data_IF_455361386583
#
_entry.id   IF_455361386583
#
_cell.length_a   1.000
_cell.length_b   1.000
_cell.length_c   1.000
_cell.angle_alpha   90.00
_cell.angle_beta   90.00
_cell.angle_gamma   90.00
#
_symmetry.space_group_name_H-M   'P 1'
#
loop_
_entity.id
_entity.type
_entity.pdbx_description
1 polymer ?
#
# COMPACT_ATOMS: atom_id res chain seq x y z
N UNK A 1 -10.26 -14.13 -1.11
CA UNK A 1 -10.78 -15.36 -1.91
C UNK A 1 -10.09 -15.11 -2.97
N UNK A 2 -11.13 -14.59 -3.94
CA UNK A 2 -10.78 -15.05 -5.24
C UNK A 2 -9.31 -15.04 -5.79
N UNK A 3 -8.66 -14.07 -5.51
CA UNK A 3 -7.16 -13.55 -6.13
C UNK A 3 -6.17 -14.81 -5.56
N UNK A 4 -6.33 -15.42 -4.31
CA UNK A 4 -5.33 -16.50 -3.75
C UNK A 4 -6.44 -18.01 -4.50
N UNK A 5 -7.28 -18.06 -4.74
CA UNK A 5 -8.10 -19.43 -5.29
C UNK A 5 -7.75 -19.06 -6.61
N UNK A 6 -7.13 -18.14 -7.58
CA UNK A 6 -6.99 -17.74 -8.98
C UNK A 6 -5.32 -17.48 -8.99
N UNK A 7 -4.98 -17.51 -8.10
CA UNK A 7 -2.97 -17.17 -7.99
C UNK A 7 -2.59 -15.92 -8.55
N UNK A 8 -3.67 -15.19 -8.64
CA UNK A 8 -3.21 -13.28 -8.55
C UNK A 8 -3.19 -12.60 -7.93
N UNK A 9 -2.01 -11.20 -8.26
CA UNK A 9 -1.69 -10.14 -7.37
C UNK A 9 -3.48 -9.02 -7.25
N UNK A 10 -3.03 -8.95 -6.28
CA UNK A 10 -4.32 -7.60 -5.98
C UNK A 10 -3.55 -6.39 -6.29
N UNK A 11 -4.75 -5.91 -6.86
CA UNK A 11 -4.03 -4.04 -6.71
C UNK A 11 -5.49 -3.59 -5.97
N UNK A 12 -4.55 -2.79 -4.69
CA UNK A 12 -5.70 -2.23 -3.61
C UNK A 12 -5.58 -0.76 -3.63
N UNK A 13 -6.30 -0.60 -3.24
CA UNK A 13 -6.50 0.86 -2.73
C UNK A 13 -6.89 1.36 -0.80
N UNK A 14 -6.22 2.00 -0.52
CA UNK A 14 -6.27 2.50 0.90
C UNK A 14 -6.46 3.82 1.47
N UNK A 15 -7.26 5.06 2.05
CA UNK A 15 -7.52 5.96 1.99
C UNK A 15 -8.18 6.01 3.81
N UNK A 16 -7.35 6.95 5.14
CA UNK A 16 -8.22 6.91 6.38
C UNK A 16 -8.75 5.57 6.58
N UNK A 17 -7.99 4.40 6.75
CA UNK A 17 -8.54 3.05 7.10
C UNK A 17 -7.27 2.03 6.97
N UNK A 18 -6.06 2.24 7.20
CA UNK A 18 -4.86 1.55 7.32
C UNK A 18 -5.09 0.33 8.34
N UNK A 19 -5.48 0.78 9.65
CA UNK A 19 -5.69 -0.65 10.56
C UNK A 19 -5.97 -1.30 9.92
N UNK A 20 -7.15 -0.86 9.82
CA UNK A 20 -8.72 -1.99 9.66
C UNK A 20 -8.20 -2.87 7.85
N UNK A 21 -7.59 -1.90 7.06
CA UNK A 21 -6.86 -2.45 6.02
C UNK A 21 -6.32 -3.72 6.46
N UNK A 22 -5.33 -3.38 6.60
CA UNK A 22 -3.98 -4.35 7.08
C UNK A 22 -4.81 -5.43 7.88
N UNK A 23 -5.53 -5.09 8.56
CA UNK A 23 -5.85 -6.22 9.97
C UNK A 23 -6.99 -7.33 9.07
N UNK A 24 -7.77 -6.39 7.95
CA UNK A 24 -8.50 -7.43 7.47
C UNK A 24 -7.44 -8.21 5.99
N UNK A 25 -6.33 -7.61 5.63
CA UNK A 25 -5.03 -8.31 4.61
C UNK A 25 -4.41 -9.25 5.58
N UNK A 26 -3.94 -8.78 6.17
CA UNK A 26 -3.14 -10.08 6.94
C UNK A 26 -2.74 -11.89 6.84
N UNK A 27 -4.34 -11.71 7.15
CA UNK A 27 -4.35 -13.02 6.77
C UNK A 27 -4.09 -13.79 5.49
N UNK A 28 -4.01 -13.22 4.51
CA UNK A 28 -4.29 -13.41 3.24
C UNK A 28 -2.77 -13.57 2.60
N UNK A 29 -1.92 -12.73 3.07
CA UNK A 29 -0.47 -12.23 2.08
C UNK A 29 -0.09 -13.40 1.98
N UNK A 30 0.18 -14.59 2.90
CA UNK A 30 0.83 -15.82 2.41
C UNK A 30 0.12 -16.26 1.16
N UNK A 31 -0.71 -16.42 1.10
CA UNK A 31 -1.81 -16.68 -0.18
C UNK A 31 -1.75 -16.06 -1.33
N UNK A 32 -1.00 -15.07 -1.58
CA UNK A 32 -1.25 -14.03 -2.69
C UNK A 32 0.33 -13.86 -3.29
N UNK A 33 0.31 -13.90 -4.60
CA UNK A 33 1.43 -14.25 -5.51
C UNK A 33 2.16 -12.77 -5.23
N UNK A 34 1.49 -11.56 -4.94
CA UNK A 34 2.05 -10.75 -4.77
C UNK A 34 0.82 -9.70 -4.18
N UNK A 35 0.91 -7.88 -4.06
CA UNK A 35 -0.04 -7.56 -3.49
C UNK A 35 0.60 -5.83 -3.77
N UNK A 36 -0.35 -4.61 -4.42
CA UNK A 36 0.20 -3.43 -4.55
C UNK A 36 -0.92 -2.37 -3.77
N UNK A 37 -0.56 -1.77 -3.00
CA UNK A 37 -1.51 -0.48 -2.42
C UNK A 37 -1.19 0.57 -3.17
N UNK A 38 -1.87 1.17 -3.90
CA UNK A 38 -1.64 1.64 -5.67
C UNK A 38 -2.20 3.26 -4.45
N UNK A 39 -1.70 4.41 -5.58
CA UNK A 39 -1.33 5.17 -5.11
C UNK A 39 -1.56 6.03 -3.51
N UNK A 40 -0.46 5.24 -3.18
CA UNK A 40 -0.29 5.62 -1.71
C UNK A 40 -0.03 6.80 -1.36
N UNK A 41 -0.49 7.38 -0.41
CA UNK A 41 -0.33 8.82 0.17
C UNK A 41 -0.03 9.09 1.66
N UNK A 42 -0.21 8.09 2.21
CA UNK A 42 0.10 7.37 3.94
C UNK A 42 1.07 7.94 4.26
N UNK A 43 1.37 7.94 6.06
CA UNK A 43 2.27 7.97 6.70
C UNK A 43 3.80 7.51 6.39
N UNK A 44 4.69 7.72 6.49
CA UNK A 44 6.19 7.06 6.89
C UNK A 44 5.64 5.84 7.37
N UNK A 45 5.42 5.96 8.76
CA UNK A 45 5.09 4.60 9.66
C UNK A 45 4.11 3.52 8.35
N UNK A 46 3.23 4.41 7.85
CA UNK A 46 2.16 3.14 7.31
C UNK A 46 2.71 2.62 6.06
N UNK A 47 3.73 3.47 5.24
CA UNK A 47 5.04 3.26 4.44
C UNK A 47 5.73 1.71 4.76
N UNK A 48 6.23 1.99 5.96
CA UNK A 48 6.82 0.66 6.14
C UNK A 48 6.28 -0.52 6.76
N UNK A 49 5.60 -0.62 7.52
CA UNK A 49 4.40 -1.38 7.82
C UNK A 49 3.94 -1.96 6.61
N UNK A 50 3.62 -1.37 5.56
CA UNK A 50 3.61 -2.18 4.11
C UNK A 50 4.38 -2.70 3.49
N UNK A 51 5.91 -2.29 3.59
CA UNK A 51 6.95 -2.62 3.26
C UNK A 51 7.38 -3.86 3.87
N UNK A 52 7.00 -3.86 4.97
CA UNK A 52 7.80 -4.87 5.66
C UNK A 52 7.04 -6.00 6.06
N UNK A 53 5.73 -6.05 5.27
CA UNK A 53 4.53 -6.71 4.68
C UNK A 53 4.61 -7.53 3.02
N UNK A 54 5.87 -7.22 3.10
CA UNK A 54 6.01 -7.65 1.27
C UNK A 54 4.94 -6.37 0.22
N UNK A 55 3.91 -5.78 0.62
CA UNK A 55 3.65 -4.87 -0.45
C UNK A 55 4.34 -3.84 -0.95
N UNK A 56 3.95 -4.17 -2.47
CA UNK A 56 4.30 -2.71 -3.71
C UNK A 56 3.89 -1.54 -3.24
N UNK A 57 4.29 0.00 -3.01
CA UNK A 57 3.82 0.92 -2.84
C UNK A 57 3.99 1.55 -4.13
N UNK A 58 2.32 2.08 -4.94
CA UNK A 58 2.46 2.76 -5.84
C UNK A 58 2.70 4.17 -5.60
N UNK A 59 3.45 4.96 -6.32
CA UNK A 59 4.42 6.35 -6.45
C UNK A 59 3.35 6.99 -7.21
N UNK A 60 2.51 8.24 -7.26
CA UNK A 60 2.13 8.90 -8.64
C UNK A 60 2.86 10.35 -8.40
N UNK A 61 1.99 11.38 -9.44
CA UNK A 61 2.16 12.67 -9.77
C UNK A 61 1.83 13.63 -8.49
N UNK A 62 1.03 12.38 -7.12
CA UNK A 62 0.98 13.47 -5.84
C UNK A 62 2.48 14.03 -5.08
N UNK A 63 3.24 13.40 -5.19
CA UNK A 63 4.84 13.72 -4.61
C UNK A 63 5.31 15.20 -5.34
N UNK A 64 4.16 15.69 -6.48
CA UNK A 64 4.74 16.81 -7.08
C UNK A 64 4.03 17.71 -6.60
N UNK A 65 2.55 17.36 -5.99
CA UNK A 65 1.93 19.05 -4.96
C UNK A 65 2.54 19.81 -4.32
N UNK A 66 3.33 20.85 -4.10
CA UNK A 66 3.51 21.72 -3.55
C UNK A 66 2.74 21.68 -1.78
N UNK A 67 2.16 21.58 -1.98
CA UNK A 67 0.62 21.95 -0.98
C UNK A 67 0.66 20.45 -0.06
N UNK A 68 0.22 19.65 -0.94
CA UNK A 68 0.10 18.27 -0.33
C UNK A 68 1.07 17.19 0.15
N UNK A 69 2.38 16.92 -0.97
CA UNK A 69 2.73 15.98 -1.30
C UNK A 69 4.12 15.36 -0.87
N UNK A 70 4.48 16.99 0.06
CA UNK A 70 6.14 16.85 0.71
C UNK A 70 6.34 15.60 1.53
N UNK A 71 5.17 15.75 2.33
CA UNK A 71 5.58 14.82 3.16
C UNK A 71 6.07 13.52 2.30
N UNK A 72 5.42 12.86 1.71
CA UNK A 72 5.29 11.71 0.99
C UNK A 72 7.16 11.64 0.26
N UNK A 73 7.17 13.00 -0.62
CA UNK A 73 8.37 13.27 -1.23
C UNK A 73 9.45 13.06 -0.21
N UNK A 74 9.20 13.51 1.39
CA UNK A 74 10.46 13.47 1.78
C UNK A 74 10.79 11.58 2.79
N UNK A 75 9.85 10.70 1.28
CA UNK A 75 10.14 9.04 2.36
C UNK A 75 10.78 9.04 0.71
N UNK A 76 11.00 9.71 -0.58
CA UNK A 76 11.68 8.83 -1.94
C UNK A 76 13.00 9.13 -1.56
N UNK A 77 14.28 8.37 -2.39
CA UNK A 77 15.48 8.40 -2.14
C UNK A 77 15.57 9.86 -2.98
#
# INVERSE_FOLDING_TARGET
ALAAELEMPVFMHCRDAHERFLTLLEPWLDKLPGAVLHCFTGSRQEALECLQRGLYLGITGWVCDERRGLELRDLLP
#
